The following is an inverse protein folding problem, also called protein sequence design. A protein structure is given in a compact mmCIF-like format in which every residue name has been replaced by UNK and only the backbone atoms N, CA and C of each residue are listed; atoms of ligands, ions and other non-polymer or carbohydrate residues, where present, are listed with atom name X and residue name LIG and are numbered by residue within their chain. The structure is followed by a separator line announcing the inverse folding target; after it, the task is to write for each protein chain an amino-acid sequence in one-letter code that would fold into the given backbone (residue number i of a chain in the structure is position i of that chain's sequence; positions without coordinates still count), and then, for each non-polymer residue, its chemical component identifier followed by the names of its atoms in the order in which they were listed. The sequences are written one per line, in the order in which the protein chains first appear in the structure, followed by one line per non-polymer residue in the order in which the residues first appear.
data_IF_206268128670
#
_entry.id   IF_206268128670
#
_cell.length_a   1.000
_cell.length_b   1.000
_cell.length_c   1.000
_cell.angle_alpha   90.00
_cell.angle_beta   90.00
_cell.angle_gamma   90.00
#
_symmetry.space_group_name_H-M   'P 1'
#
loop_
_entity.id
_entity.type
_entity.pdbx_description
1 polymer ?
#
# COMPACT_ATOMS: atom_id res chain seq x y z
N UNK A 1 -17.74 -1.32 10.88
CA UNK A 1 -17.47 -2.22 9.82
C UNK A 1 -16.54 -2.51 9.24
N UNK A 2 -16.23 -3.78 8.68
CA UNK A 2 -14.90 -3.54 8.16
C UNK A 2 -14.39 -2.90 7.04
N UNK A 3 -13.08 -1.90 6.56
CA UNK A 3 -12.94 -0.89 5.73
C UNK A 3 -11.52 -0.97 5.33
N UNK A 4 -10.79 -0.60 4.34
CA UNK A 4 -9.50 0.31 4.14
C UNK A 4 -9.56 2.11 4.57
N UNK A 5 -8.59 1.40 5.42
CA UNK A 5 -8.33 3.13 5.78
C UNK A 5 -6.96 3.49 5.15
N UNK A 6 -7.46 4.65 4.01
CA UNK A 6 -6.22 5.47 3.47
C UNK A 6 -6.03 6.59 4.23
N UNK A 7 -4.63 7.06 4.82
CA UNK A 7 -4.00 7.77 5.24
C UNK A 7 -2.72 8.24 4.66
N UNK A 8 -2.70 10.07 4.58
CA UNK A 8 -1.78 10.76 3.71
C UNK A 8 -0.77 11.62 4.88
N UNK A 9 0.17 10.82 5.74
CA UNK A 9 0.98 11.63 6.54
C UNK A 9 1.72 13.07 5.63
N UNK A 10 1.83 13.79 6.06
CA UNK A 10 2.51 14.94 5.85
C UNK A 10 3.07 15.11 6.90
N UNK A 11 4.84 15.69 6.51
CA UNK A 11 6.22 15.86 7.62
C UNK A 11 5.32 17.40 8.06
N UNK A 12 5.95 17.86 9.45
CA UNK A 12 6.10 19.12 10.21
C UNK A 12 6.15 20.27 9.16
N UNK A 13 7.46 20.04 8.56
CA UNK A 13 7.88 20.59 7.45
C UNK A 13 7.25 21.05 5.77
N UNK A 14 6.33 20.34 5.57
CA UNK A 14 5.82 19.81 4.55
C UNK A 14 4.35 20.75 4.74
N UNK A 15 3.64 20.53 3.23
CA UNK A 15 2.44 21.50 3.14
C UNK A 15 1.42 20.13 2.53
N UNK A 16 0.30 20.33 2.82
CA UNK A 16 -0.31 19.12 2.63
C UNK A 16 -0.54 19.42 0.80
N UNK A 17 -0.69 18.19 -0.32
CA UNK A 17 -1.13 18.51 -1.20
C UNK A 17 -2.71 17.97 -1.75
N UNK A 18 -3.21 18.83 -2.56
CA UNK A 18 -4.52 18.41 -2.91
C UNK A 18 -4.26 17.45 -4.58
N UNK A 19 -2.99 17.17 -4.83
CA UNK A 19 -2.82 16.55 -6.31
C UNK A 19 -2.49 15.41 -5.84
N UNK A 20 -1.78 15.07 -3.99
CA UNK A 20 -1.01 13.66 -3.67
C UNK A 20 -2.59 13.06 -3.15
N UNK A 21 -3.34 13.94 -2.42
CA UNK A 21 -4.47 13.34 -2.13
C UNK A 21 -5.71 12.50 -2.81
N UNK A 22 -5.24 13.28 -4.16
CA UNK A 22 -6.37 12.70 -5.35
C UNK A 22 -5.69 11.79 -6.45
N UNK A 23 -4.24 11.85 -6.01
CA UNK A 23 -3.95 10.74 -6.74
C UNK A 23 -3.68 9.13 -5.97
N UNK A 24 -3.52 9.42 -4.50
CA UNK A 24 -3.91 8.48 -3.47
C UNK A 24 -5.41 7.77 -4.11
N UNK A 25 -6.42 8.60 -3.69
CA UNK A 25 -7.68 8.38 -4.09
C UNK A 25 -7.57 8.18 -4.95
N UNK A 26 -7.34 8.16 -6.23
CA UNK A 26 -7.62 7.48 -7.50
C UNK A 26 -7.14 6.02 -7.53
N UNK A 27 -6.02 6.07 -7.13
CA UNK A 27 -5.54 4.61 -7.06
C UNK A 27 -6.27 3.53 -6.29
N UNK A 28 -6.73 4.30 -5.42
CA UNK A 28 -7.15 2.80 -4.35
C UNK A 28 -8.74 2.66 -5.06
N UNK A 29 -9.17 3.58 -5.60
CA UNK A 29 -10.61 3.34 -5.82
C UNK A 29 -10.25 2.51 -7.16
N UNK A 30 -9.32 2.85 -7.88
CA UNK A 30 -8.83 1.95 -9.33
C UNK A 30 -8.58 0.69 -9.15
N UNK A 31 -8.15 0.30 -7.56
CA UNK A 31 -7.73 -0.83 -6.91
C UNK A 31 -9.30 -1.76 -6.46
N UNK A 32 -9.77 -1.53 -5.80
CA UNK A 32 -11.26 -1.46 -5.45
C UNK A 32 -12.06 -2.19 -6.66
N UNK A 33 -11.97 -1.34 -7.79
CA UNK A 33 -12.46 -2.11 -9.34
C UNK A 33 -11.91 -3.13 -9.87
N UNK A 34 -10.30 -2.90 -9.52
CA UNK A 34 -9.51 -4.08 -9.96
C UNK A 34 -9.76 -5.28 -9.68
N UNK A 35 -9.54 -5.32 -8.00
CA UNK A 35 -10.34 -6.36 -7.27
C UNK A 35 -11.69 -6.96 -7.26
N UNK A 36 -12.88 -6.04 -7.76
CA UNK A 36 -13.78 -6.66 -7.76
C UNK A 36 -14.31 -7.26 -9.20
N UNK A 37 -13.21 -6.61 -10.14
CA UNK A 37 -13.45 -7.59 -11.12
C UNK A 37 -12.41 -8.59 -11.50
N UNK A 38 -11.47 -9.21 -10.71
CA UNK A 38 -10.60 -10.05 -10.23
C UNK A 38 -11.58 -11.29 -9.59
N UNK A 39 -12.31 -10.86 -8.84
CA UNK A 39 -13.00 -12.16 -8.35
C UNK A 39 -14.67 -12.58 -8.37
N UNK A 40 -14.08 -13.54 -8.64
CA UNK A 40 -15.21 -14.34 -9.73
C UNK A 40 -16.52 -14.13 -8.60
N UNK A 41 -16.55 -14.47 -7.14
CA UNK A 41 -17.94 -13.96 -6.91
C UNK A 41 -18.45 -12.46 -6.65
N UNK A 42 -18.10 -11.42 -7.41
CA UNK A 42 -17.71 -10.22 -7.46
C UNK A 42 -17.89 -9.25 -5.84
N UNK A 43 -17.15 -10.02 -5.28
CA UNK A 43 -16.60 -9.32 -3.83
C UNK A 43 -15.12 -8.56 -4.26
N UNK A 44 -15.40 -6.90 -3.44
CA UNK A 44 -14.16 -6.19 -3.17
C UNK A 44 -14.52 -5.79 -1.53
N UNK A 45 -13.00 -5.24 -1.12
CA UNK A 45 -13.18 -4.39 -0.19
C UNK A 45 -13.56 -3.08 -0.18
N UNK A 46 -14.33 -2.48 0.87
CA UNK A 46 -15.15 -1.63 1.54
C UNK A 46 -13.72 -0.25 1.86
N UNK A 47 -14.09 0.92 1.23
CA UNK A 47 -13.56 2.01 1.66
C UNK A 47 -14.58 3.11 2.54
N UNK A 48 -14.09 3.94 3.26
CA UNK A 48 -14.51 4.75 4.00
C UNK A 48 -14.86 5.92 2.82
N UNK A 49 -16.25 6.79 3.27
CA UNK A 49 -16.51 7.95 3.03
C UNK A 49 -15.38 8.95 2.30
N UNK A 50 -15.14 8.91 3.04
CA UNK A 50 -13.63 9.43 3.33
C UNK A 50 -12.86 8.99 3.00
N UNK A 51 -11.94 9.19 1.42
CA UNK A 51 -10.99 7.85 0.68
C UNK A 51 -10.08 8.23 1.40
N UNK A 52 -9.33 9.32 1.33
CA UNK A 52 -7.85 9.79 2.39
C UNK A 52 -8.19 10.76 3.36
N UNK A 53 -7.60 10.17 4.37
CA UNK A 53 -7.74 11.29 5.85
C UNK A 53 -6.23 11.87 5.61
N UNK A 54 -6.20 13.26 5.90
CA UNK A 54 -4.94 14.21 5.88
C UNK A 54 -4.48 14.44 6.95
N UNK A 55 -3.36 13.87 7.69
CA UNK A 55 -2.79 13.80 9.05
C UNK A 55 -1.46 14.60 9.13
N UNK A 56 -0.68 15.61 9.77
CA UNK A 56 -0.19 16.17 10.10
C UNK A 56 0.61 15.05 10.80
N UNK A 57 2.24 15.13 10.44
CA UNK A 57 3.15 14.73 11.87
C UNK A 57 3.64 15.69 12.42
N UNK A 58 4.54 15.02 13.66
CA UNK A 58 5.41 15.60 14.50
C UNK A 58 6.54 16.06 13.77
N UNK A 59 6.88 14.92 12.59
CA UNK A 59 8.56 15.16 12.05
C UNK A 59 9.12 15.66 11.17
N UNK A 60 10.14 15.81 10.99
CA UNK A 60 10.30 16.40 9.18
C UNK A 60 10.48 15.38 8.64
N UNK A 61 10.22 16.04 7.44
CA UNK A 61 10.47 14.57 6.48
C UNK A 61 12.03 13.61 6.12
N UNK A 62 13.01 14.26 6.65
CA UNK A 62 14.53 13.87 6.26
C UNK A 62 14.58 13.08 7.78
N UNK A 63 13.83 13.83 9.11
CA UNK A 63 13.19 12.19 10.13
C UNK A 63 13.29 11.34 10.14
N UNK A 64 12.65 10.64 9.21
CA UNK A 64 11.86 9.42 8.55
C UNK A 64 13.29 8.65 8.14
N UNK A 65 13.77 8.68 7.18
CA UNK A 65 15.22 7.83 6.65
C UNK A 65 16.22 7.89 7.59
N UNK A 66 16.87 9.02 8.22
CA UNK A 66 17.59 9.63 9.47
C UNK A 66 17.68 8.84 11.03
N UNK A 67 16.39 8.57 11.39
CA UNK A 67 16.50 8.33 12.90
C UNK A 67 16.16 6.76 12.75
N UNK A 68 17.19 6.46 13.76
CA UNK A 68 17.56 5.09 13.97
C UNK A 68 16.35 4.57 14.81
N UNK A 69 15.57 3.56 13.87
CA UNK A 69 14.38 2.55 14.29
C UNK A 69 15.14 1.31 14.26
N UNK A 70 15.28 0.02 14.88
CA UNK A 70 15.76 -0.82 14.17
C UNK A 70 17.17 -0.84 13.48
N UNK A 71 16.84 -2.45 13.11
CA UNK A 71 17.64 -2.78 11.65
C UNK A 71 17.82 -1.54 10.44
N UNK A 72 18.96 -1.47 10.06
CA UNK A 72 18.89 0.37 9.43
C UNK A 72 17.72 -0.28 8.08
N UNK A 73 17.73 -1.19 7.15
CA UNK A 73 17.15 -1.20 6.04
C UNK A 73 15.33 -1.23 6.38
N UNK A 74 14.73 -0.86 7.90
CA UNK A 74 13.68 -0.80 8.69
C UNK A 74 13.28 0.57 9.37
N UNK A 75 14.17 1.40 8.82
CA UNK A 75 14.16 2.96 9.74
C UNK A 75 13.12 3.43 9.27
N UNK A 76 12.81 3.83 7.86
CA UNK A 76 11.81 4.73 7.36
C UNK A 76 10.89 3.91 7.71
N UNK A 77 10.46 2.70 7.32
CA UNK A 77 9.07 1.37 7.69
C UNK A 77 8.71 1.98 9.16
N UNK A 78 9.57 1.93 10.46
CA UNK A 78 9.16 1.78 11.76
C UNK A 78 9.00 2.86 11.89
N UNK A 79 10.16 4.12 11.58
CA UNK A 79 9.16 5.67 11.89
C UNK A 79 8.27 6.12 11.22
N UNK A 80 7.69 5.67 10.24
CA UNK A 80 6.56 6.22 9.88
C UNK A 80 5.27 5.22 10.23
N UNK A 81 5.53 4.10 10.79
CA UNK A 81 4.65 3.47 11.58
C UNK A 81 4.36 3.81 13.07
N UNK A 82 5.49 4.42 13.94
CA UNK A 82 5.38 4.75 14.45
C UNK A 82 4.52 6.30 15.09
N UNK A 83 4.71 7.43 14.26
CA UNK A 83 3.82 8.42 13.47
C UNK A 83 2.16 8.04 13.07
N UNK A 84 2.32 7.17 12.06
CA UNK A 84 1.14 6.31 11.64
C UNK A 84 -0.21 5.96 12.83
N UNK A 85 0.66 4.91 13.71
CA UNK A 85 -0.14 4.59 14.96
C UNK A 85 -0.48 5.07 15.77
N UNK A 86 0.76 6.15 16.14
CA UNK A 86 0.23 7.30 17.20
C UNK A 86 -1.13 8.23 17.02
N UNK A 87 -1.24 9.02 15.82
CA UNK A 87 -1.76 9.46 15.06
C UNK A 87 -3.05 9.11 14.82
N UNK A 88 -3.51 8.30 14.56
CA UNK A 88 -4.69 7.22 13.98
C UNK A 88 -5.10 6.32 15.02
N UNK A 89 -4.80 6.58 16.21
CA UNK A 89 -4.57 4.93 17.01
C UNK A 89 -4.90 3.29 16.04
N UNK A 90 -4.33 3.78 14.87
CA UNK A 90 -4.09 1.91 13.91
C UNK A 90 -2.83 0.85 14.56
N UNK A 91 -2.97 0.15 14.72
CA UNK A 91 -2.11 -1.37 14.89
C UNK A 91 -2.25 -1.95 13.73
N UNK A 92 -1.26 -2.92 13.80
CA UNK A 92 -0.84 -4.02 12.93
C UNK A 92 -2.40 -5.38 13.50
N UNK A 93 -2.79 -5.73 12.94
CA UNK A 93 -4.12 -6.88 12.89
C UNK A 93 -4.93 -6.34 13.35
N UNK A 94 -5.42 -5.33 13.37
CA UNK A 94 -6.26 -4.16 13.84
C UNK A 94 -7.91 -5.05 13.38
N UNK A 95 -9.18 -5.67 14.02
CA UNK A 95 -9.65 -6.46 13.54
C UNK A 95 -11.20 -5.78 12.93
N UNK A 96 -11.00 -4.36 12.30
CA UNK A 96 -12.00 -3.23 12.10
C UNK A 96 -11.09 -2.58 10.73
N UNK A 97 -10.05 -3.00 10.88
CA UNK A 97 -9.23 -1.80 9.44
C UNK A 97 -7.95 -2.33 8.77
N UNK A 98 -7.84 -2.39 7.60
CA UNK A 98 -6.92 -2.50 7.04
C UNK A 98 -6.76 -0.98 7.06
N UNK A 99 -5.00 -0.64 6.82
CA UNK A 99 -4.27 0.55 6.66
C UNK A 99 -3.12 0.81 5.67
N UNK A 100 -3.86 1.95 4.98
CA UNK A 100 -2.44 2.11 4.30
C UNK A 100 -2.00 3.63 4.50
N UNK A 101 -0.47 3.83 4.33
CA UNK A 101 -0.03 4.74 5.37
C UNK A 101 1.01 5.50 3.86
N UNK A 102 0.93 6.60 3.27
CA UNK A 102 1.11 7.42 2.42
C UNK A 102 1.87 8.01 2.80
N UNK A 103 3.59 8.33 3.16
CA UNK A 103 3.77 9.90 3.81
C UNK A 103 4.93 10.40 2.98
N UNK A 104 4.49 11.99 3.05
CA UNK A 104 5.18 12.59 2.21
C UNK A 104 6.65 12.93 2.43
N UNK A 105 7.40 11.50 2.50
CA UNK A 105 8.95 11.59 2.84
C UNK A 105 9.57 10.86 1.90
N UNK A 106 10.56 11.07 1.67
CA UNK A 106 11.50 9.62 0.93
C UNK A 106 12.76 9.05 1.96
N UNK A 107 12.69 7.10 1.65
CA UNK A 107 13.16 6.52 2.73
C UNK A 107 14.85 6.83 1.93
N UNK A 108 16.10 6.24 2.66
CA UNK A 108 17.01 6.16 2.54
C UNK A 108 17.55 5.03 1.32
N UNK A 109 18.53 4.94 0.33
CA UNK A 109 18.91 3.85 -0.12
C UNK A 109 19.51 2.67 0.94
N UNK A 110 18.89 1.44 0.44
CA UNK A 110 19.01 -0.02 1.10
C UNK A 110 17.98 0.06 2.06
N UNK A 111 17.17 1.29 2.68
CA UNK A 111 15.86 0.96 3.33
C UNK A 111 14.83 0.59 1.99
N UNK A 112 13.44 -0.01 3.27
CA UNK A 112 12.17 -0.46 2.47
C UNK A 112 11.47 0.70 2.06
N UNK A 113 11.15 1.10 0.49
CA UNK A 113 10.47 2.17 -0.03
C UNK A 113 8.49 1.83 0.64
N UNK A 114 7.73 1.32 -0.36
CA UNK A 114 6.80 0.41 -0.09
C UNK A 114 6.99 -0.78 0.74
N UNK A 115 6.26 -1.47 1.38
CA UNK A 115 6.11 -2.92 2.13
C UNK A 115 4.48 -2.35 2.76
N UNK A 116 4.30 -4.04 2.99
CA UNK A 116 3.01 -4.10 3.37
C UNK A 116 2.99 -6.09 4.30
N UNK A 117 2.20 -5.50 5.17
CA UNK A 117 2.19 -6.66 6.64
C UNK A 117 1.27 -6.72 7.33
N UNK A 118 0.26 -7.73 8.18
CA UNK A 118 -0.26 -7.58 8.93
C UNK A 118 -1.67 -6.66 9.19
N UNK A 119 -2.35 -6.21 7.98
CA UNK A 119 -3.33 -5.63 8.47
C UNK A 119 -2.86 -3.94 7.87
N UNK A 120 -1.47 -3.49 7.14
CA UNK A 120 -0.64 -2.39 6.86
C UNK A 120 -0.03 -2.33 5.92
N UNK A 121 -0.05 -1.27 5.10
CA UNK A 121 0.91 -1.16 4.11
C UNK A 121 1.69 0.56 4.23
N UNK A 122 2.69 0.74 3.93
CA UNK A 122 3.43 2.21 4.10
C UNK A 122 3.63 2.22 2.63
N UNK A 123 3.57 3.49 1.64
CA UNK A 123 4.51 3.71 0.72
C UNK A 123 5.30 5.04 0.83
N UNK A 124 5.73 5.21 0.17
CA UNK A 124 6.94 6.97 0.19
C UNK A 124 5.98 8.07 -0.70
N UNK A 125 6.96 8.96 -0.55
CA UNK A 125 6.93 10.50 -1.10
C UNK A 125 6.74 9.52 -2.86
N UNK A 126 8.04 8.93 -3.47
CA UNK A 126 7.91 8.62 -4.72
C UNK A 126 6.79 7.81 -5.58
N UNK A 127 5.97 6.97 -4.49
CA UNK A 127 4.94 6.40 -5.00
C UNK A 127 3.82 7.38 -5.41
N UNK A 128 3.50 8.58 -4.62
CA UNK A 128 2.84 9.40 -4.45
C UNK A 128 3.20 10.64 -5.84
N UNK A 129 4.55 10.42 -5.87
CA UNK A 129 4.76 10.90 -7.18
C UNK A 129 4.36 10.55 -8.69
N UNK A 130 4.67 9.39 -8.44
CA UNK A 130 3.95 7.99 -9.71
C UNK A 130 2.52 8.14 -9.88
N UNK A 131 1.95 7.82 -8.54
CA UNK A 131 0.77 8.46 -9.14
C UNK A 131 0.12 9.71 -9.60
N UNK A 132 0.52 10.51 -9.43
CA UNK A 132 0.39 12.03 -10.41
C UNK A 132 0.86 12.37 -11.67
N UNK A 133 1.59 11.31 -11.92
CA UNK A 133 2.76 10.85 -12.97
C UNK A 133 4.00 11.80 -13.38
N UNK A 134 4.68 12.30 -12.15
CA UNK A 134 5.86 12.87 -12.30
C UNK A 134 6.98 11.76 -12.08
N UNK A 135 7.07 11.00 -12.09
CA UNK A 135 7.98 9.61 -12.21
C UNK A 135 8.34 9.02 -13.59
N UNK A 136 9.03 8.85 -14.40
CA UNK A 136 9.63 8.34 -15.23
C UNK A 136 8.61 6.75 -15.97
N UNK A 137 8.47 6.16 -14.72
CA UNK A 137 7.34 4.79 -15.02
C UNK A 137 5.95 5.66 -15.49
N UNK A 138 5.18 4.51 -15.72
CA UNK A 138 3.56 5.03 -16.01
C UNK A 138 3.00 5.09 -14.82
N UNK A 139 1.99 5.86 -14.68
CA UNK A 139 1.31 5.73 -13.74
C UNK A 139 0.64 4.24 -13.29
N UNK A 140 -0.03 3.86 -14.23
CA UNK A 140 -0.32 1.97 -13.81
C UNK A 140 0.72 1.26 -12.82
N UNK A 141 1.87 1.22 -13.20
CA UNK A 141 3.06 0.64 -12.16
C UNK A 141 2.62 1.02 -10.62
N UNK A 142 2.51 2.26 -10.32
CA UNK A 142 2.06 2.80 -9.02
C UNK A 142 1.33 2.38 -8.43
N UNK A 143 0.35 2.36 -8.94
CA UNK A 143 -1.31 1.79 -8.93
C UNK A 143 -0.91 0.29 -8.73
N UNK A 144 -0.47 -0.63 -9.22
CA UNK A 144 -0.06 -1.72 -9.26
C UNK A 144 0.92 -2.31 -7.71
N UNK A 145 2.19 -1.53 -7.30
CA UNK A 145 2.84 -1.26 -6.11
C UNK A 145 2.21 -1.37 -5.28
N UNK A 146 0.77 -0.23 -5.12
CA UNK A 146 0.11 -0.33 -4.00
C UNK A 146 -0.81 -1.69 -4.35
N UNK A 147 -1.34 -1.99 -5.14
CA UNK A 147 -2.02 -3.27 -5.42
C UNK A 147 -1.17 -4.52 -4.55
N UNK A 148 -0.42 -4.68 -4.79
CA UNK A 148 1.05 -5.71 -4.22
C UNK A 148 0.92 -5.39 -2.50
N UNK A 149 1.75 -3.98 -2.23
CA UNK A 149 1.41 -3.70 -0.93
C UNK A 149 0.39 -4.15 0.04
N UNK A 150 -0.88 -3.27 -0.85
CA UNK A 150 -2.50 -4.05 -0.35
C UNK A 150 -2.71 -5.25 -0.12
N UNK A 151 -2.35 -6.28 -1.23
CA UNK A 151 -2.34 -7.28 -0.66
C UNK A 151 -1.55 -8.50 0.40
N UNK A 152 -0.56 -7.83 0.07
CA UNK A 152 0.23 -8.06 1.41
C UNK A 152 -0.17 -7.50 2.96
N UNK A 153 -0.95 -6.49 2.93
CA UNK A 153 -1.59 -6.09 4.02
C UNK A 153 -3.04 -7.18 4.49
N UNK A 154 -3.71 -7.74 3.27
CA UNK A 154 -4.93 -8.70 3.06
C UNK A 154 -4.12 -10.30 3.52
N UNK A 155 -3.01 -10.58 3.59
CA UNK A 155 -2.31 -11.33 4.25
C UNK A 155 -2.24 -12.33 2.85
N UNK A 156 -2.32 -11.82 1.68
CA UNK A 156 -1.48 -12.48 0.60
C UNK A 156 0.40 -12.98 0.70
N UNK A 157 0.77 -13.83 0.53
CA UNK A 157 2.15 -14.05 0.82
C UNK A 157 2.58 -13.72 -0.84
N UNK A 158 4.16 -13.88 -1.78
CA UNK A 158 4.49 -14.00 -2.63
C UNK A 158 4.12 -15.49 -3.06
N UNK A 159 3.72 -15.56 -4.56
CA UNK A 159 3.86 -17.08 -5.08
C UNK A 159 5.37 -17.91 -4.31
N UNK A 160 4.89 -19.18 -4.20
CA UNK A 160 6.09 -19.75 -3.73
C UNK A 160 6.96 -20.39 -4.96
N UNK A 161 8.39 -20.23 -4.94
CA UNK A 161 9.28 -20.36 -5.61
C UNK A 161 9.49 -19.02 -6.53
N UNK A 162 8.61 -17.90 -6.61
CA UNK A 162 9.09 -17.20 -7.63
C UNK A 162 9.81 -16.01 -7.10
N UNK A 163 10.54 -16.39 -6.06
CA UNK A 163 11.81 -15.98 -5.42
C UNK A 163 13.18 -16.05 -6.00
N UNK A 164 12.88 -17.71 -6.23
CA UNK A 164 14.45 -18.35 -6.35
C UNK A 164 13.78 -18.65 -8.02
N UNK A 165 12.91 -18.57 -8.97
CA UNK A 165 12.82 -18.85 -10.12
C UNK A 165 11.46 -17.86 -10.86
N UNK A 166 11.76 -16.53 -11.37
CA UNK A 166 11.27 -15.88 -11.66
C UNK A 166 10.28 -15.66 -13.08
N UNK A 167 10.73 -17.15 -13.90
CA UNK A 167 10.53 -17.31 -15.27
C UNK A 167 8.71 -18.18 -14.97
N UNK A 168 8.84 -18.40 -13.49
CA UNK A 168 7.20 -19.05 -13.14
C UNK A 168 6.18 -18.32 -13.62
N UNK A 169 4.91 -18.97 -14.77
CA UNK A 169 3.50 -18.22 -14.64
C UNK A 169 3.32 -17.53 -14.12
N UNK A 170 3.50 -17.99 -12.25
CA UNK A 170 2.67 -17.17 -11.12
C UNK A 170 3.27 -15.87 -10.83
N UNK A 171 5.04 -15.58 -11.38
CA UNK A 171 5.86 -14.77 -10.95
C UNK A 171 5.03 -13.28 -11.40
N UNK A 172 3.75 -13.55 -12.56
CA UNK A 172 3.16 -12.40 -13.12
C UNK A 172 2.01 -11.82 -12.50
N UNK A 173 1.82 -12.72 -11.19
CA UNK A 173 0.20 -12.25 -10.64
C UNK A 173 0.82 -11.15 -9.75
N UNK A 174 0.05 -10.17 -9.25
CA UNK A 174 -0.09 -9.05 -8.47
C UNK A 174 1.02 -8.89 -7.41
N UNK A 175 0.88 -10.22 -7.03
CA UNK A 175 1.80 -10.64 -5.60
C UNK A 175 3.24 -10.57 -5.78
N UNK A 176 3.66 -10.51 -6.82
CA UNK A 176 5.46 -10.60 -7.83
C UNK A 176 5.15 -9.44 -8.58
N UNK A 177 5.99 -9.72 -10.07
CA UNK A 177 5.96 -9.23 -11.03
C UNK A 177 4.91 -8.39 -11.97
N UNK A 178 3.79 -9.23 -11.48
CA UNK A 178 2.45 -8.57 -12.16
C UNK A 178 2.15 -7.29 -11.64
N UNK A 179 2.39 -6.60 -10.44
CA UNK A 179 2.35 -5.23 -10.38
C UNK A 179 2.95 -4.07 -11.37
N UNK A 180 4.22 -4.70 -11.85
CA UNK A 180 4.68 -3.61 -12.81
C UNK A 180 4.00 -3.43 -13.83
N UNK A 181 2.90 -4.42 -14.51
CA UNK A 181 2.65 -4.92 -15.78
C UNK A 181 1.10 -4.31 -15.49
N UNK A 182 0.34 -3.78 -14.58
CA UNK A 182 -0.92 -3.16 -13.80
C UNK A 182 -1.37 -2.34 -15.47
N UNK A 183 -2.78 -2.85 -15.15
CA UNK A 183 -3.51 -4.01 -14.98
C UNK A 183 -3.60 -5.08 -15.20
N UNK A 184 -2.89 -5.08 -16.23
CA UNK A 184 -2.54 -6.60 -16.93
C UNK A 184 -2.28 -7.08 -16.31
N UNK A 185 -2.46 -8.03 -15.02
CA UNK A 185 -2.21 -8.50 -14.68
C UNK A 185 -3.34 -9.80 -13.79
N UNK A 186 -3.31 -10.80 -12.54
CA UNK A 186 -4.10 -11.13 -12.16
C UNK A 186 -3.86 -11.25 -10.55
N UNK A 187 -4.96 -12.09 -9.92
CA UNK A 187 -4.73 -12.99 -8.55
C UNK A 187 -4.63 -14.61 -8.66
N UNK A 188 -3.72 -14.86 -7.82
CA UNK A 188 -4.05 -16.26 -8.36
C UNK A 188 -5.44 -17.03 -7.45
N UNK A 189 -5.56 -18.28 -7.96
CA UNK A 189 -6.86 -19.22 -7.57
C UNK A 189 -6.13 -18.81 -6.10
N UNK A 190 -5.30 -19.42 -5.24
CA UNK A 190 -5.15 -19.35 -3.67
C UNK A 190 -5.53 -17.78 -2.95
N UNK A 191 -4.71 -16.96 -3.89
CA UNK A 191 -4.73 -15.31 -3.65
C UNK A 191 -6.45 -15.37 -3.33
N UNK A 192 -7.02 -15.67 -4.31
CA UNK A 192 -8.60 -15.24 -4.53
C UNK A 192 -9.77 -16.05 -3.30
N UNK A 193 -9.23 -17.26 -3.12
CA UNK A 193 -9.57 -18.03 -2.07
C UNK A 193 -9.46 -17.54 -0.42
N UNK A 194 -8.71 -16.81 -0.25
CA UNK A 194 -7.86 -16.22 0.84
C UNK A 194 -8.74 -15.12 1.43
N UNK A 195 -8.81 -14.38 -0.11
CA UNK A 195 -9.51 -13.00 -0.06
C UNK A 195 -11.23 -13.23 0.18
N UNK A 196 -11.57 -14.58 -0.20
CA UNK A 196 -13.07 -14.76 -0.25
C UNK A 196 -13.55 -14.95 1.02
N UNK A 197 -12.75 -15.72 2.11
CA UNK A 197 -12.79 -15.68 3.56
C UNK A 197 -12.39 -14.23 4.43
N UNK A 198 -11.67 -13.37 3.73
CA UNK A 198 -11.31 -12.06 4.29
C UNK A 198 -12.91 -11.15 4.79
N UNK A 199 -13.15 -11.39 6.21
CA UNK A 199 -13.96 -10.06 6.48
C UNK A 199 -14.39 -9.34 5.86
N UNK A 200 -12.66 -8.10 5.27
CA UNK A 200 -12.99 -7.38 4.42
C UNK A 200 -13.47 -7.05 3.00
N UNK A 201 -13.26 -8.53 2.38
CA UNK A 201 -14.11 -8.70 1.11
C UNK A 201 -15.48 -9.20 1.24
N UNK A 202 -16.53 -8.07 0.64
CA UNK A 202 -17.74 -8.21 0.50
C UNK A 202 -18.48 -7.94 -0.59
N UNK A 203 -19.90 -8.35 -0.77
CA UNK A 203 -20.63 -8.04 -1.96
C UNK A 203 -21.28 -6.70 -1.58
#
# INVERSE_FOLDING_TARGET
MQTVRVVYLVPSDANPSEDFKNGIANAITHLQQWYLAQMENQKTFRLTDSIVEVVRTNHKARWYATNPAGEYHLWFWNNVLADGFALTGASFNDPNFIWIFYIDAENDRGQYGGAGTCGVAVLPQHDIHGLIGLSKEPVSRWIGGLGHELGHAFGLPHPPGCEEDQSLPESQCIMYLGMYNYPDTFLLAEDKEALNQSRFFVG
#
